data_IF_401023829811
#
_entry.id   IF_401023829811
#
_cell.length_a   1.000
_cell.length_b   1.000
_cell.length_c   1.000
_cell.angle_alpha   90.00
_cell.angle_beta   90.00
_cell.angle_gamma   90.00
#
_symmetry.space_group_name_H-M   'P 1'
#
loop_
_entity.id
_entity.type
_entity.pdbx_description
1 polymer ?
#
# COMPACT_ATOMS: atom_id res chain seq x y z
N UNK A 1 0.43 2.35 -6.40
CA UNK A 1 0.55 2.16 -8.04
C UNK A 1 1.29 3.28 -8.47
N UNK A 2 1.63 4.20 -8.21
CA UNK A 2 2.92 4.82 -7.99
C UNK A 2 4.47 4.34 -8.02
N UNK A 3 4.58 3.37 -6.74
CA UNK A 3 6.04 2.94 -6.36
C UNK A 3 5.83 1.65 -7.46
N UNK A 4 5.11 1.35 -8.01
CA UNK A 4 4.92 -0.05 -8.79
C UNK A 4 5.55 0.50 -9.94
N UNK A 5 4.42 1.68 -11.02
CA UNK A 5 5.07 2.60 -12.47
C UNK A 5 6.58 2.87 -12.05
N UNK A 6 7.03 3.26 -10.75
CA UNK A 6 8.11 4.07 -10.80
C UNK A 6 9.13 2.95 -10.94
N UNK A 7 9.25 1.75 -11.04
CA UNK A 7 10.08 -0.09 -10.52
C UNK A 7 9.63 -0.20 -12.31
N UNK A 8 9.26 0.16 -13.09
CA UNK A 8 8.87 -0.10 -14.66
C UNK A 8 7.64 -0.73 -14.68
N UNK A 9 6.67 -1.00 -13.82
CA UNK A 9 5.48 -1.68 -14.38
C UNK A 9 4.50 -0.53 -14.83
N UNK A 10 4.12 -0.49 -15.78
CA UNK A 10 3.24 0.83 -16.59
C UNK A 10 2.72 -0.11 -16.26
N UNK A 11 2.08 -1.70 -16.62
CA UNK A 11 1.15 -1.82 -16.48
C UNK A 11 0.38 -2.96 -15.64
N UNK A 12 0.50 -2.44 -14.24
CA UNK A 12 -0.13 -3.36 -13.12
C UNK A 12 -1.58 -3.69 -13.43
N UNK A 13 -2.38 -3.32 -14.12
CA UNK A 13 -3.43 -3.58 -14.56
C UNK A 13 -3.81 -5.15 -15.06
N UNK A 14 -2.67 -5.91 -14.79
CA UNK A 14 -2.77 -7.48 -14.93
C UNK A 14 -3.77 -7.80 -13.76
N UNK A 15 -4.75 -8.62 -13.99
CA UNK A 15 -5.51 -9.01 -12.44
C UNK A 15 -4.90 -10.27 -12.12
N UNK A 16 -3.95 -10.44 -12.81
CA UNK A 16 -3.29 -12.10 -12.21
C UNK A 16 -2.20 -11.42 -11.68
N UNK A 17 -1.53 -10.46 -12.16
CA UNK A 17 -0.46 -9.75 -11.34
C UNK A 17 -0.95 -9.26 -9.73
N UNK A 18 -2.18 -8.47 -9.91
CA UNK A 18 -2.63 -8.00 -8.75
C UNK A 18 -2.93 -8.99 -7.61
N UNK A 19 -3.59 -10.20 -8.32
CA UNK A 19 -3.71 -10.93 -7.78
C UNK A 19 -2.34 -12.06 -6.55
N UNK A 20 -1.51 -11.83 -7.28
CA UNK A 20 -0.33 -12.41 -7.17
C UNK A 20 0.57 -11.44 -5.97
N UNK A 21 0.34 -10.06 -5.82
CA UNK A 21 0.52 -8.72 -4.98
C UNK A 21 -0.44 -9.14 -3.70
N UNK A 22 -1.67 -9.19 -4.24
CA UNK A 22 -2.70 -9.33 -2.50
C UNK A 22 -2.55 -10.59 -1.67
N UNK A 23 -1.90 -11.62 -2.67
CA UNK A 23 -1.47 -13.14 -1.81
C UNK A 23 -0.07 -13.06 -1.36
N UNK A 24 0.92 -12.05 -1.82
CA UNK A 24 2.33 -11.68 -1.15
C UNK A 24 3.01 -12.62 -1.88
N UNK A 25 2.72 -13.55 -2.80
CA UNK A 25 3.23 -14.54 -3.35
C UNK A 25 4.83 -13.37 -3.97
N UNK A 26 5.99 -13.70 -3.49
CA UNK A 26 7.03 -13.28 -4.38
C UNK A 26 7.34 -13.72 -5.54
N UNK A 27 7.83 -14.98 -5.11
CA UNK A 27 8.31 -15.92 -6.29
C UNK A 27 7.28 -15.95 -7.62
N UNK A 28 6.31 -16.48 -7.58
CA UNK A 28 5.62 -16.07 -8.37
C UNK A 28 5.67 -14.57 -9.35
N UNK A 29 5.46 -13.50 -8.40
CA UNK A 29 5.70 -12.34 -8.66
C UNK A 29 6.57 -12.56 -10.22
N UNK A 30 8.23 -12.54 -9.15
CA UNK A 30 9.34 -12.17 -10.03
C UNK A 30 9.06 -13.40 -11.15
N UNK A 31 8.97 -14.38 -10.97
CA UNK A 31 8.76 -15.66 -12.17
C UNK A 31 8.36 -14.89 -13.31
N UNK A 32 6.70 -14.60 -13.31
CA UNK A 32 6.14 -13.34 -14.43
C UNK A 32 6.54 -11.93 -14.55
N UNK A 33 7.57 -11.13 -14.05
CA UNK A 33 8.14 -10.17 -14.06
C UNK A 33 9.50 -10.49 -14.71
N UNK A 34 10.44 -11.05 -14.67
CA UNK A 34 11.61 -11.42 -15.24
C UNK A 34 11.43 -11.71 -16.77
N UNK A 35 10.78 -11.69 -17.13
CA UNK A 35 10.49 -12.14 -18.78
C UNK A 35 10.72 -11.24 -19.34
N UNK A 36 10.07 -9.51 -18.82
CA UNK A 36 9.30 -8.58 -19.22
C UNK A 36 10.39 -7.33 -18.86
N UNK A 37 11.23 -7.67 -17.47
CA UNK A 37 12.23 -6.55 -16.55
C UNK A 37 13.55 -6.94 -16.82
N UNK A 38 14.62 -6.22 -16.88
CA UNK A 38 15.83 -5.99 -16.75
C UNK A 38 16.70 -6.56 -15.64
N UNK A 39 17.28 -7.03 -14.88
CA UNK A 39 18.24 -7.71 -13.81
C UNK A 39 17.71 -6.39 -12.44
N UNK A 40 18.17 -5.45 -13.17
CA UNK A 40 18.02 -4.06 -12.23
C UNK A 40 17.16 -3.85 -11.48
N UNK A 41 15.98 -3.94 -12.98
CA UNK A 41 14.35 -3.61 -12.30
C UNK A 41 14.24 -5.03 -11.01
N UNK A 42 14.40 -6.26 -11.67
CA UNK A 42 13.58 -7.03 -10.79
C UNK A 42 14.56 -7.35 -9.50
N UNK A 43 15.54 -6.63 -9.56
CA UNK A 43 16.46 -6.57 -7.76
C UNK A 43 15.56 -5.50 -7.10
N UNK A 44 15.56 -4.30 -7.72
CA UNK A 44 14.54 -3.24 -7.05
C UNK A 44 13.52 -3.79 -6.85
N UNK A 45 12.91 -4.61 -7.35
CA UNK A 45 11.28 -5.09 -7.04
C UNK A 45 11.58 -5.72 -5.69
N UNK A 46 12.55 -7.09 -6.30
CA UNK A 46 12.55 -7.86 -4.63
C UNK A 46 12.77 -7.10 -3.65
N UNK A 47 13.57 -6.07 -3.31
CA UNK A 47 13.81 -5.13 -2.52
C UNK A 47 12.71 -4.49 -1.54
N UNK A 48 12.04 -3.68 -2.74
CA UNK A 48 10.53 -3.27 -2.38
C UNK A 48 9.57 -4.31 -1.80
N UNK A 49 9.25 -5.59 -2.51
CA UNK A 49 8.79 -6.87 -1.78
C UNK A 49 9.11 -6.89 -0.52
N UNK A 50 9.92 -6.65 0.04
CA UNK A 50 10.40 -6.91 1.56
C UNK A 50 10.97 -5.71 2.45
N UNK A 51 10.31 -4.60 1.99
CA UNK A 51 9.96 -3.30 2.96
C UNK A 51 8.83 -3.51 3.56
N UNK A 52 9.13 -3.65 4.75
CA UNK A 52 8.09 -3.83 5.71
C UNK A 52 8.20 -3.40 7.16
N UNK A 53 8.20 -2.57 7.96
CA UNK A 53 7.83 -2.03 9.41
C UNK A 53 7.43 -0.64 9.65
N UNK A 54 8.51 -0.03 10.98
CA UNK A 54 8.09 1.14 11.02
C UNK A 54 8.58 2.45 10.37
N UNK A 55 8.99 3.13 11.01
CA UNK A 55 9.75 4.53 10.35
C UNK A 55 11.06 4.39 9.59
N UNK A 56 11.59 2.36 9.42
CA UNK A 56 13.07 2.52 9.14
C UNK A 56 12.43 1.62 7.48
N UNK A 57 11.56 1.39 7.48
CA UNK A 57 10.76 1.11 6.06
C UNK A 57 10.49 2.02 4.96
N UNK A 58 10.26 3.53 5.80
CA UNK A 58 10.15 4.40 5.25
C UNK A 58 11.62 5.10 4.59
N UNK A 59 12.75 4.88 5.79
CA UNK A 59 13.94 5.13 4.98
C UNK A 59 14.56 4.53 4.15
N UNK A 60 14.30 3.11 4.20
CA UNK A 60 14.67 2.33 2.91
C UNK A 60 14.10 2.51 1.66
N UNK A 61 12.43 2.94 1.67
CA UNK A 61 12.02 3.14 0.44
C UNK A 61 11.94 4.45 0.08
N UNK A 62 12.87 5.51 0.55
CA UNK A 62 12.84 6.76 -0.03
C UNK A 62 14.84 6.60 -0.51
N UNK A 63 15.37 5.29 0.12
CA UNK A 63 16.94 5.02 -0.46
C UNK A 63 16.76 4.20 -2.03
N UNK A 64 15.18 3.56 -1.73
CA UNK A 64 15.25 2.64 -3.34
C UNK A 64 14.68 3.89 -4.16
N UNK A 65 14.16 4.57 -3.70
CA UNK A 65 13.57 5.52 -5.15
C UNK A 65 14.11 6.60 -4.67
N UNK A 66 15.21 6.84 -4.51
CA UNK A 66 16.42 8.37 -4.55
C UNK A 66 15.83 9.25 -5.71
N UNK A 67 15.82 10.74 -5.97
CA UNK A 67 15.31 11.22 -7.20
C UNK A 67 14.35 11.11 -7.47
N UNK A 68 13.20 10.34 -6.74
CA UNK A 68 11.89 10.14 -7.56
C UNK A 68 10.95 11.10 -6.94
N UNK A 69 10.92 12.29 -7.24
CA UNK A 69 10.12 13.51 -6.69
C UNK A 69 8.85 13.09 -5.74
N UNK A 70 7.96 12.03 -7.53
CA UNK A 70 6.73 11.77 -6.69
C UNK A 70 6.64 10.44 -5.49
N UNK A 71 7.40 9.71 -5.68
CA UNK A 71 7.89 8.62 -4.42
C UNK A 71 7.87 9.36 -3.05
N UNK A 72 8.72 10.30 -3.32
CA UNK A 72 9.24 11.17 -1.87
C UNK A 72 8.23 12.17 -1.17
N UNK A 73 7.27 12.53 -1.97
CA UNK A 73 5.97 13.18 -1.88
C UNK A 73 5.06 12.31 -1.04
N UNK A 74 5.03 11.25 -1.65
CA UNK A 74 3.82 10.03 -0.77
C UNK A 74 4.88 9.76 0.46
N UNK A 75 5.97 9.32 0.56
CA UNK A 75 6.60 9.02 1.82
C UNK A 75 6.52 10.44 2.87
N UNK A 76 6.60 11.26 2.21
CA UNK A 76 6.32 12.70 2.97
C UNK A 76 4.92 12.80 4.01
N UNK A 77 3.80 11.86 3.02
CA UNK A 77 2.72 12.38 3.39
C UNK A 77 2.41 11.06 4.44
N UNK A 78 2.77 10.06 4.27
CA UNK A 78 3.08 8.64 5.48
C UNK A 78 3.64 9.22 6.40
N UNK A 79 4.31 9.99 6.26
CA UNK A 79 5.11 10.16 7.53
C UNK A 79 4.66 11.72 8.55
N UNK A 80 4.05 12.52 7.81
CA UNK A 80 3.01 13.48 8.49
C UNK A 80 1.44 12.58 8.87
N UNK A 81 0.87 11.69 8.14
CA UNK A 81 0.05 10.98 8.73
C UNK A 81 0.36 9.85 10.72
N UNK A 82 1.81 9.28 10.08
CA UNK A 82 2.24 8.76 10.81
C UNK A 82 2.49 9.46 12.37
N UNK A 83 2.71 10.78 11.99
CA UNK A 83 3.09 12.11 13.27
C UNK A 83 1.71 12.08 13.75
N UNK A 84 0.64 12.31 13.08
CA UNK A 84 -0.73 12.57 13.95
C UNK A 84 -1.57 11.39 14.24
N UNK A 85 -0.60 10.24 14.62
CA UNK A 85 -1.33 9.25 15.24
C UNK A 85 -1.58 8.83 16.80
N UNK A 86 -2.38 9.07 17.07
CA UNK A 86 -2.25 9.07 19.05
C UNK A 86 -0.69 8.84 19.58
N UNK A 87 -0.67 9.37 20.54
CA UNK A 87 0.44 8.61 21.29
C UNK A 87 0.20 7.02 22.31
N UNK A 88 0.83 6.38 21.66
CA UNK A 88 1.22 5.08 21.58
C UNK A 88 0.60 3.94 21.02
N UNK A 89 0.40 4.52 19.72
CA UNK A 89 -0.37 3.46 18.49
C UNK A 89 0.54 3.10 18.05
N UNK A 90 0.56 1.81 17.88
CA UNK A 90 1.60 0.97 17.42
C UNK A 90 1.22 0.44 15.69
N UNK A 91 1.85 0.81 15.05
CA UNK A 91 1.82 1.15 13.48
C UNK A 91 2.35 -0.33 12.87
N UNK A 92 2.54 -0.26 11.61
CA UNK A 92 3.53 -1.17 10.49
C UNK A 92 3.27 -0.50 9.35
N UNK A 93 4.21 -0.29 8.60
CA UNK A 93 3.94 0.28 7.16
C UNK A 93 4.40 -0.60 6.12
N UNK A 94 3.31 -1.66 5.40
CA UNK A 94 3.77 -2.06 4.31
C UNK A 94 3.48 -1.83 2.93
N UNK A 95 4.46 -1.66 1.84
CA UNK A 95 4.50 -0.74 0.67
C UNK A 95 4.04 -1.96 -0.24
N UNK A 96 3.89 -2.99 0.14
CA UNK A 96 3.32 -4.25 -0.61
C UNK A 96 2.07 -4.92 -0.42
N UNK A 97 1.29 -3.89 0.44
CA UNK A 97 0.00 -4.16 0.55
C UNK A 97 -0.50 -3.48 -0.32
N UNK A 98 -1.37 -4.25 -1.25
CA UNK A 98 -2.21 -4.09 -2.39
C UNK A 98 -3.55 -4.51 -2.83
N UNK A 99 -4.22 -3.47 -1.97
CA UNK A 99 -5.79 -3.56 -1.77
C UNK A 99 -6.35 -4.09 -3.31
N UNK A 100 -7.46 -5.20 -2.94
CA UNK A 100 -8.25 -5.67 -4.17
C UNK A 100 -9.19 -4.44 -4.73
N UNK A 101 -9.68 -3.59 -3.95
CA UNK A 101 -10.06 -2.48 -4.64
C UNK A 101 -9.95 -1.98 -5.50
N UNK A 102 -10.35 -1.75 -6.43
CA UNK A 102 -9.63 -1.25 -8.10
C UNK A 102 -9.90 0.07 -7.58
N UNK A 103 -10.96 0.89 -6.87
CA UNK A 103 -11.16 2.69 -6.24
C UNK A 103 -10.26 2.83 -5.58
N UNK A 104 -9.29 2.10 -5.10
CA UNK A 104 -8.42 3.03 -4.32
C UNK A 104 -7.32 3.57 -4.65
N UNK A 105 -7.07 4.90 -5.09
CA UNK A 105 -5.88 5.42 -5.47
C UNK A 105 -4.73 6.00 -4.90
N UNK A 106 -4.62 5.63 -3.55
CA UNK A 106 -4.28 5.91 -2.53
C UNK A 106 -3.82 5.46 -1.63
N UNK A 107 -3.48 6.17 -0.11
CA UNK A 107 -3.15 5.14 0.97
C UNK A 107 -4.13 4.17 1.39
N UNK A 108 -3.85 3.33 1.98
CA UNK A 108 -5.09 2.24 2.30
C UNK A 108 -4.29 2.20 4.10
N UNK A 109 -5.32 1.65 4.86
CA UNK A 109 -5.20 1.47 6.05
C UNK A 109 -5.92 -0.01 6.84
N UNK A 110 -5.58 -0.79 7.81
CA UNK A 110 -6.03 -1.88 8.53
C UNK A 110 -6.01 -1.29 10.02
N UNK A 111 -6.90 -1.43 10.48
CA UNK A 111 -6.79 -1.80 12.22
C UNK A 111 -6.92 -2.99 12.63
N UNK A 112 -5.88 -3.39 13.70
CA UNK A 112 -5.54 -4.55 14.32
C UNK A 112 -6.21 -4.49 15.81
N UNK A 113 -6.51 -5.49 16.20
CA UNK A 113 -7.03 -6.11 17.94
C UNK A 113 -6.20 -7.33 18.11
N UNK A 114 -5.05 -7.35 19.51
CA UNK A 114 -4.72 -8.62 19.79
C UNK A 114 -5.71 -9.52 20.21
N UNK A 115 -6.97 -9.38 19.98
CA UNK A 115 -7.82 -10.43 20.13
C UNK A 115 -8.52 -10.87 18.76
N UNK A 116 -8.28 -10.16 17.51
CA UNK A 116 -8.76 -10.79 16.65
C UNK A 116 -7.63 -10.86 15.56
N UNK A 117 -7.31 -12.37 14.83
CA UNK A 117 -6.70 -12.16 13.40
C UNK A 117 -6.88 -11.52 12.58
N UNK A 118 -7.97 -10.83 12.37
CA UNK A 118 -8.67 -10.69 11.11
C UNK A 118 -8.77 -8.64 11.73
N UNK A 119 -8.57 -7.95 10.68
CA UNK A 119 -9.18 -6.29 10.55
C UNK A 119 -10.03 -6.43 11.16
N UNK A 120 -10.62 -5.00 12.26
CA UNK A 120 -11.41 -4.47 12.94
C UNK A 120 -12.09 -3.63 11.84
N UNK A 121 -11.22 -2.88 11.01
CA UNK A 121 -11.57 -1.54 10.50
C UNK A 121 -10.49 -2.19 9.30
N UNK A 122 -10.93 -1.36 8.24
CA UNK A 122 -10.50 -1.32 6.68
C UNK A 122 -10.71 0.05 6.14
N UNK A 123 -10.10 0.40 5.51
CA UNK A 123 -10.23 2.15 4.86
C UNK A 123 -9.03 2.55 3.61
N UNK A 124 -9.26 3.65 3.12
CA UNK A 124 -8.58 4.33 2.37
C UNK A 124 -8.84 5.68 1.79
N UNK A 125 -8.08 5.86 1.19
CA UNK A 125 -8.25 7.40 0.29
C UNK A 125 -8.90 6.99 -1.34
N UNK A 126 -9.24 7.78 -1.91
CA UNK A 126 -10.11 7.34 -3.33
C UNK A 126 -10.33 8.66 -4.16
N UNK A 127 -9.84 8.80 -5.13
CA UNK A 127 -9.66 9.87 -5.40
C UNK A 127 -10.71 10.13 -7.44
N UNK A 128 -11.51 8.75 -7.11
CA UNK A 128 -11.60 8.80 -8.56
C UNK A 128 -13.39 7.97 -8.63
N UNK A 129 -14.10 8.19 -7.09
CA UNK A 129 -15.46 7.55 -7.32
C UNK A 129 -16.60 8.24 -6.97
N UNK A 130 -16.05 9.80 -7.43
CA UNK A 130 -16.90 10.67 -7.64
C UNK A 130 -16.94 10.98 -9.16
N UNK A 131 -16.36 10.21 -10.02
CA UNK A 131 -16.11 10.78 -11.13
C UNK A 131 -17.44 10.29 -11.79
N UNK A 132 -18.00 9.47 -11.91
CA UNK A 132 -19.76 9.23 -12.02
C UNK A 132 -20.46 10.74 -12.03
N UNK A 133 -20.20 10.79 -10.51
CA UNK A 133 -20.89 12.09 -10.50
C UNK A 133 -20.63 13.63 -10.79
N UNK A 134 -19.91 13.76 -11.56
CA UNK A 134 -19.48 14.95 -12.12
C UNK A 134 -17.51 15.35 -11.63
N UNK A 135 -17.42 16.51 -10.72
CA UNK A 135 -16.22 17.02 -10.59
C UNK A 135 -15.40 15.64 -10.00
N UNK A 136 -14.14 15.21 -10.12
CA UNK A 136 -13.44 14.02 -9.45
C UNK A 136 -12.70 15.40 -8.11
N UNK A 137 -13.35 14.57 -6.98
CA UNK A 137 -12.92 15.17 -5.69
C UNK A 137 -12.14 14.17 -4.39
N UNK A 138 -11.07 13.98 -3.94
CA UNK A 138 -10.86 13.30 -3.02
C UNK A 138 -11.56 12.83 -1.70
N UNK A 139 -11.83 11.68 -1.75
CA UNK A 139 -12.54 11.34 -0.62
C UNK A 139 -11.77 10.45 0.53
N UNK A 140 -11.95 9.84 1.74
CA UNK A 140 -11.67 9.26 2.34
C UNK A 140 -12.84 8.22 2.96
N UNK A 141 -12.50 7.26 2.83
CA UNK A 141 -13.56 6.23 3.88
C UNK A 141 -13.27 4.94 4.50
N UNK A 142 -13.76 4.54 5.28
CA UNK A 142 -13.99 2.90 6.32
C UNK A 142 -14.92 2.77 6.52
N UNK A 143 -14.97 1.21 6.85
CA UNK A 143 -15.75 0.61 7.27
C UNK A 143 -14.92 -0.31 8.43
N UNK A 144 -16.05 -0.69 9.70
CA UNK A 144 -15.58 -1.58 10.98
C UNK A 144 -16.29 -2.50 11.31
N UNK A 145 -16.31 -3.21 11.82
CA UNK A 145 -17.03 -5.08 11.87
C UNK A 145 -17.64 -4.54 13.57
N UNK A 146 -18.99 -3.76 13.81
CA UNK A 146 -19.36 -3.57 14.66
C UNK A 146 -19.51 -4.80 15.90
N UNK A 147 -19.74 -5.88 15.35
CA UNK A 147 -19.98 -6.97 16.00
C UNK A 147 -18.14 -6.61 16.93
N UNK A 148 -17.48 -7.52 16.14
CA UNK A 148 -16.30 -7.68 16.77
C UNK A 148 -15.50 -6.23 17.92
N UNK A 149 -16.45 -5.24 17.49
CA UNK A 149 -15.65 -4.01 18.23
C UNK A 149 -16.39 -3.50 19.76
N UNK A 150 -17.64 -4.42 19.77
CA UNK A 150 -18.72 -4.47 20.87
C UNK A 150 -17.84 -5.38 21.80
N UNK A 151 -16.71 -6.48 21.70
CA UNK A 151 -16.17 -7.39 22.33
C UNK A 151 -14.79 -6.81 22.63
N UNK A 152 -14.30 -5.76 22.48
CA UNK A 152 -12.96 -5.35 22.66
C UNK A 152 -12.66 -4.78 23.83
N UNK A 153 -13.97 -4.56 24.41
CA UNK A 153 -13.91 -3.53 26.04
C UNK A 153 -14.02 -4.66 26.73
#
# INVERSE_FOLDING_TARGET
>A
TEFLISLGLSSFDSPQLRALFAKKDTVSIIETLQQNLTKVKIDKIKKFLTIYGDNNALKELAELFTGNVKVMQIIKNIKNIVKSLPSGTDYIIDVSDVDCYEYHSGLIFSAYSAKYTSALAKGGRFENLTSSFGKKRPAVGFTFDLRRLLFIG
#
